data_IF_988987521007
#
_entry.id   IF_988987521007
#
_cell.length_a   1.000
_cell.length_b   1.000
_cell.length_c   1.000
_cell.angle_alpha   90.00
_cell.angle_beta   90.00
_cell.angle_gamma   90.00
#
_symmetry.space_group_name_H-M   'P 1'
#
loop_
_entity.id
_entity.type
_entity.pdbx_description
1 polymer ?
#
# COMPACT_ATOMS: atom_id res chain seq x y z
N UNK A 1 -13.39 -6.59 2.25
CA UNK A 1 -13.27 -5.17 2.56
C UNK A 1 -11.82 -4.57 1.00
N UNK A 2 -11.77 -3.40 0.89
CA UNK A 2 -11.00 -3.12 -0.21
C UNK A 2 -10.87 -1.80 0.21
N UNK A 3 -9.50 -1.46 0.46
CA UNK A 3 -8.84 -0.10 0.25
C UNK A 3 -8.09 0.21 -0.44
N UNK A 4 -8.29 1.58 -1.11
CA UNK A 4 -7.02 1.87 -2.18
C UNK A 4 -6.50 2.84 -1.40
N UNK A 5 -5.05 3.18 -1.72
CA UNK A 5 -4.62 4.25 -1.24
C UNK A 5 -4.11 4.92 -2.67
N UNK A 6 -3.96 6.32 -2.12
CA UNK A 6 -2.98 7.23 -3.42
C UNK A 6 -1.40 7.10 -2.90
N UNK A 7 -0.32 6.68 -3.42
CA UNK A 7 0.80 6.67 -3.42
C UNK A 7 2.00 7.60 -4.15
N UNK A 8 3.14 7.97 -3.82
CA UNK A 8 4.09 8.35 -4.91
C UNK A 8 5.47 7.37 -5.14
N UNK A 9 5.22 6.09 -4.95
CA UNK A 9 6.15 4.98 -5.10
C UNK A 9 5.82 5.01 -6.91
N UNK A 10 7.17 5.21 -7.63
CA UNK A 10 7.48 5.04 -8.84
C UNK A 10 8.33 3.92 -9.38
N UNK A 11 8.98 3.36 -8.41
CA UNK A 11 9.70 2.42 -9.12
C UNK A 11 9.16 0.82 -8.74
N UNK A 12 9.09 -0.25 -9.88
CA UNK A 12 8.61 -1.35 -9.76
C UNK A 12 9.64 -2.16 -8.29
N UNK A 13 10.92 -1.84 -8.29
CA UNK A 13 11.52 -2.42 -7.02
C UNK A 13 11.44 -1.94 -5.90
N UNK A 14 11.03 -0.48 -5.61
CA UNK A 14 10.12 -0.10 -4.32
C UNK A 14 9.27 -0.79 -3.72
N UNK A 15 8.07 -0.80 -5.22
CA UNK A 15 6.67 -1.55 -5.13
C UNK A 15 6.74 -2.73 -3.99
N UNK A 16 7.77 -3.70 -4.99
CA UNK A 16 7.85 -5.34 -4.05
C UNK A 16 8.54 -4.75 -3.17
N UNK A 17 9.12 -4.65 -2.80
CA UNK A 17 9.86 -4.06 -1.06
C UNK A 17 8.93 -3.64 0.04
N UNK A 18 7.81 -3.04 -0.48
CA UNK A 18 6.92 -2.66 0.18
C UNK A 18 5.85 -3.90 0.07
N UNK A 19 5.73 -4.55 -0.69
CA UNK A 19 4.54 -5.53 -0.84
C UNK A 19 5.28 -6.56 0.13
N UNK A 20 6.68 -6.80 0.20
CA UNK A 20 7.15 -7.88 0.89
C UNK A 20 6.86 -7.66 2.55
N UNK A 21 6.58 -6.03 2.76
CA UNK A 21 7.02 -5.91 4.27
C UNK A 21 5.51 -5.73 4.86
N UNK A 22 4.59 -5.22 3.59
CA UNK A 22 3.41 -4.81 3.81
C UNK A 22 2.65 -6.74 3.94
N UNK A 23 2.92 -7.62 3.66
CA UNK A 23 2.41 -9.06 3.40
C UNK A 23 3.27 -9.79 5.13
N UNK A 24 4.37 -9.04 5.32
CA UNK A 24 5.16 -10.03 6.64
C UNK A 24 4.03 -8.95 7.68
N UNK A 25 3.99 -8.26 7.79
CA UNK A 25 3.17 -7.34 8.87
C UNK A 25 1.85 -7.61 8.79
N UNK A 26 0.98 -7.97 7.53
CA UNK A 26 -0.48 -8.16 7.26
C UNK A 26 -0.90 -9.20 6.35
N UNK A 27 -0.55 -10.57 7.10
CA UNK A 27 -0.03 -12.17 6.15
C UNK A 27 -1.28 -12.21 6.18
N UNK A 28 -2.70 -12.24 6.09
CA UNK A 28 -3.88 -12.35 5.72
C UNK A 28 -4.47 -11.22 4.52
N UNK A 29 -3.90 -10.28 4.62
CA UNK A 29 -4.49 -9.30 3.52
C UNK A 29 -3.44 -9.60 1.84
N UNK A 30 -4.35 -9.24 1.17
CA UNK A 30 -3.82 -9.65 -0.59
C UNK A 30 -3.70 -8.03 -0.72
N UNK A 31 -2.13 -7.81 -1.12
CA UNK A 31 -1.44 -6.19 -1.50
C UNK A 31 -1.14 -6.95 -2.97
N UNK A 32 -1.54 -5.31 -3.85
CA UNK A 32 -0.67 -4.98 -4.56
C UNK A 32 -0.75 -3.40 -5.04
N UNK A 33 0.14 -3.30 -6.19
CA UNK A 33 0.61 -1.77 -6.46
C UNK A 33 -0.22 -1.65 -7.81
N UNK A 34 -0.20 -0.77 -8.52
CA UNK A 34 -0.58 -0.67 -10.05
C UNK A 34 -0.32 0.82 -10.12
N UNK A 35 1.37 0.93 -10.91
CA UNK A 35 2.18 1.88 -10.61
C UNK A 35 1.74 2.58 -12.60
N UNK A 36 0.78 2.22 -12.99
CA UNK A 36 0.42 2.34 -14.25
C UNK A 36 -0.22 3.57 -13.92
N UNK A 37 -1.15 3.46 -13.23
CA UNK A 37 -2.37 4.62 -12.73
C UNK A 37 -1.78 6.11 -12.25
N UNK A 38 -1.78 6.96 -12.46
CA UNK A 38 -1.05 8.45 -12.76
C UNK A 38 -1.44 8.73 -10.33
N UNK A 39 -1.68 7.85 -10.23
CA UNK A 39 -1.37 8.13 -8.42
C UNK A 39 -1.16 6.90 -7.65
N UNK A 40 -0.64 6.19 -8.90
CA UNK A 40 0.51 5.32 -8.14
C UNK A 40 0.01 4.12 -6.56
N UNK A 41 -1.21 3.74 -7.34
CA UNK A 41 -2.20 2.77 -6.19
C UNK A 41 -1.64 1.81 -5.19
N UNK A 42 -1.79 1.78 -4.58
CA UNK A 42 -1.57 0.75 -3.57
C UNK A 42 -3.02 0.30 -2.81
N UNK A 43 -3.79 -1.08 -3.25
CA UNK A 43 -4.60 -1.52 -3.34
C UNK A 43 -4.50 -2.92 -2.12
N UNK A 44 -5.54 -2.70 -1.19
CA UNK A 44 -5.43 -3.73 0.08
C UNK A 44 -6.78 -4.48 0.24
N UNK A 45 -6.67 -5.91 0.08
CA UNK A 45 -8.09 -6.33 0.30
C UNK A 45 -7.39 -6.97 1.33
N UNK A 46 -9.01 -7.69 2.46
CA UNK A 46 -8.84 -8.48 3.25
C UNK A 46 -10.18 -7.56 4.51
N UNK A 47 -9.85 -8.48 5.37
CA UNK A 47 -10.90 -7.68 6.34
C UNK A 47 -10.52 -6.85 7.94
N UNK A 48 -11.04 -6.62 8.52
CA UNK A 48 -10.75 -5.53 9.51
C UNK A 48 -9.81 -4.67 9.28
N UNK A 49 -9.18 -3.77 8.04
CA UNK A 49 -8.27 -3.08 7.73
C UNK A 49 -8.13 -1.63 8.55
N UNK A 50 -7.19 -1.78 8.79
CA UNK A 50 -7.05 0.05 9.80
C UNK A 50 -5.98 0.68 8.37
N UNK A 51 -6.64 1.59 8.02
CA UNK A 51 -6.12 2.28 6.75
C UNK A 51 -4.81 3.14 7.56
N UNK A 52 -5.16 3.92 8.62
CA UNK A 52 -4.32 4.22 9.28
C UNK A 52 -2.72 3.59 9.73
N UNK A 53 -2.60 2.82 9.80
CA UNK A 53 -1.80 1.77 10.21
C UNK A 53 -0.66 1.27 8.79
N UNK A 54 -1.91 1.19 7.71
CA UNK A 54 -0.78 0.47 6.07
C UNK A 54 -0.18 2.30 5.66
N UNK A 55 -0.97 3.18 6.31
CA UNK A 55 -0.03 4.80 5.79
C UNK A 55 0.75 4.77 6.69
N UNK A 56 0.33 4.51 7.92
CA UNK A 56 1.70 4.83 8.66
C UNK A 56 2.86 4.01 8.41
N UNK A 57 2.92 2.63 8.16
CA UNK A 57 4.00 1.97 7.39
C UNK A 57 4.78 2.48 6.05
N UNK A 58 3.81 2.82 4.98
CA UNK A 58 4.05 3.43 3.77
C UNK A 58 4.78 4.67 3.97
N UNK A 59 4.36 5.82 4.98
CA UNK A 59 4.92 6.71 5.66
C UNK A 59 6.75 6.33 6.16
N UNK A 60 6.50 5.71 7.22
CA UNK A 60 7.55 5.46 7.56
C UNK A 60 8.89 4.50 6.66
N UNK A 61 8.65 4.62 5.79
CA UNK A 61 9.38 3.70 4.28
C UNK A 61 9.92 4.94 3.80
N UNK A 62 9.55 6.14 3.51
CA UNK A 62 9.85 7.21 3.28
C UNK A 62 9.09 7.58 2.12
N UNK A 63 7.91 7.17 2.32
CA UNK A 63 6.48 7.43 1.12
C UNK A 63 5.36 7.91 1.47
N UNK A 64 5.00 8.90 0.33
CA UNK A 64 3.53 9.26 0.55
C UNK A 64 2.76 8.47 0.89
N UNK A 65 1.18 8.50 1.29
CA UNK A 65 0.18 7.93 1.47
C UNK A 65 -1.33 8.28 1.69
N UNK A 66 -2.06 8.44 1.23
CA UNK A 66 -2.99 8.88 1.51
C UNK A 66 -4.04 8.04 1.03
N UNK A 67 -5.60 7.75 1.86
CA UNK A 67 -6.96 6.95 1.16
C UNK A 67 -7.65 7.85 0.20
N UNK A 68 -7.67 7.04 -0.65
CA UNK A 68 -8.19 7.23 -2.14
C UNK A 68 -9.73 6.59 -1.71
N UNK A 69 -10.50 7.63 -1.97
CA UNK A 69 -12.12 7.66 -1.27
C UNK A 69 -12.97 7.47 -2.82
#
# INVERSE_FOLDING_TARGET
MVEVFKTNVQKKTQSKILLCVLSEVFPSFKVNFDLSDCDKVLRVEGDNIEASRIMMLIKDAGFKCELLD
#
